data_IF_068541077965
#
_entry.id   IF_068541077965
#
_cell.length_a   1.000
_cell.length_b   1.000
_cell.length_c   1.000
_cell.angle_alpha   90.00
_cell.angle_beta   90.00
_cell.angle_gamma   90.00
#
_symmetry.space_group_name_H-M   'P 1'
#
loop_
_entity.id
_entity.type
_entity.pdbx_description
1 polymer ?
#
# COMPACT_ATOMS: atom_id res chain seq x y z
N UNK A 1 3.32 -19.04 19.30
CA UNK A 1 2.64 -19.41 17.93
C UNK A 1 2.14 -18.32 17.44
N UNK A 2 1.75 -17.12 17.61
CA UNK A 2 1.03 -16.14 17.59
C UNK A 2 2.10 -15.34 16.88
N UNK A 3 3.08 -15.08 17.84
CA UNK A 3 4.59 -14.25 17.37
C UNK A 3 5.21 -14.99 16.14
N UNK A 4 5.35 -16.32 16.34
CA UNK A 4 6.28 -17.06 15.32
C UNK A 4 5.26 -16.87 13.52
N UNK A 5 4.38 -17.05 13.35
CA UNK A 5 3.13 -16.43 12.55
C UNK A 5 3.02 -15.20 11.79
N UNK A 6 3.76 -14.36 12.88
CA UNK A 6 3.48 -12.62 12.61
C UNK A 6 4.89 -12.35 12.15
N UNK A 7 6.10 -13.32 12.82
CA UNK A 7 7.08 -13.22 11.89
C UNK A 7 6.99 -13.70 10.49
N UNK A 8 6.89 -14.94 10.50
CA UNK A 8 7.04 -15.28 8.97
C UNK A 8 5.93 -14.37 7.87
N UNK A 9 4.74 -13.38 8.52
CA UNK A 9 4.17 -12.25 7.71
C UNK A 9 5.06 -11.45 7.82
N UNK A 10 5.85 -10.80 8.68
CA UNK A 10 6.55 -9.93 8.09
C UNK A 10 7.80 -10.05 7.76
N UNK A 11 8.30 -11.08 7.38
CA UNK A 11 9.02 -11.86 6.36
C UNK A 11 8.65 -11.52 4.55
N UNK A 12 6.97 -11.67 4.63
CA UNK A 12 6.60 -11.41 3.48
C UNK A 12 6.63 -10.42 3.18
N UNK A 13 5.92 -9.13 4.27
CA UNK A 13 6.25 -7.85 3.88
C UNK A 13 7.64 -6.93 3.54
N UNK A 14 8.21 -8.03 4.19
CA UNK A 14 10.02 -7.26 3.75
C UNK A 14 10.04 -7.48 2.35
N UNK A 15 9.50 -8.51 1.48
CA UNK A 15 10.11 -8.95 0.50
C UNK A 15 9.17 -8.13 -0.21
N UNK A 16 7.88 -7.68 -0.14
CA UNK A 16 7.21 -6.37 -0.76
C UNK A 16 7.87 -5.33 -0.79
N UNK A 17 8.46 -5.09 0.05
CA UNK A 17 8.87 -3.46 0.11
C UNK A 17 10.10 -3.67 -0.46
N UNK A 18 11.02 -4.77 -0.47
CA UNK A 18 11.93 -5.23 -1.19
C UNK A 18 11.74 -4.63 -3.00
N UNK A 19 10.65 -5.27 -3.81
CA UNK A 19 9.78 -5.61 -4.42
C UNK A 19 9.40 -3.97 -4.61
N UNK A 20 8.74 -2.90 -4.34
CA UNK A 20 8.56 -1.99 -3.95
C UNK A 20 9.83 -0.81 -3.94
N UNK A 21 10.81 -0.99 -3.45
CA UNK A 21 12.06 -0.39 -3.86
C UNK A 21 12.62 -0.37 -5.33
N UNK A 22 12.71 -1.97 -5.81
CA UNK A 22 12.66 -1.68 -7.24
C UNK A 22 12.02 -1.10 -8.08
N UNK A 23 10.75 -1.02 -8.02
CA UNK A 23 9.82 -0.25 -8.82
C UNK A 23 9.72 0.81 -8.71
N UNK A 24 10.11 1.38 -7.36
CA UNK A 24 10.51 2.85 -6.71
C UNK A 24 11.27 3.20 -8.35
N UNK A 25 12.37 2.58 -8.28
CA UNK A 25 13.71 3.37 -9.26
C UNK A 25 12.99 3.54 -10.63
N UNK A 26 12.05 2.25 -11.04
CA UNK A 26 11.50 2.53 -12.49
C UNK A 26 10.19 3.48 -12.89
N UNK A 27 9.86 4.05 -11.63
CA UNK A 27 8.89 4.47 -11.18
C UNK A 27 9.68 6.19 -11.93
N UNK A 28 10.36 6.36 -11.33
CA UNK A 28 11.07 8.30 -11.58
C UNK A 28 11.87 7.94 -12.91
N UNK A 29 12.17 6.92 -13.70
CA UNK A 29 13.04 7.13 -14.89
C UNK A 29 11.94 6.67 -15.78
N UNK A 30 10.89 6.09 -15.63
CA UNK A 30 9.92 5.82 -16.87
C UNK A 30 9.07 7.13 -17.59
N UNK A 31 9.51 7.15 -18.71
CA UNK A 31 9.19 8.54 -19.74
C UNK A 31 7.69 8.34 -20.31
N UNK A 32 7.38 7.22 -20.74
CA UNK A 32 5.83 6.94 -21.38
C UNK A 32 5.35 6.88 -20.00
N UNK A 33 3.65 7.78 -20.35
CA UNK A 33 3.14 7.81 -19.50
C UNK A 33 1.93 6.76 -18.98
N UNK A 34 1.66 6.05 -20.19
CA UNK A 34 1.33 4.15 -19.91
C UNK A 34 1.84 3.42 -19.41
N UNK A 35 3.29 3.44 -19.41
CA UNK A 35 4.09 2.62 -18.67
C UNK A 35 4.82 3.06 -17.43
N UNK A 36 4.24 4.09 -17.37
CA UNK A 36 4.39 4.96 -15.31
C UNK A 36 3.32 4.48 -14.75
N UNK A 37 1.54 4.51 -15.14
CA UNK A 37 0.89 4.23 -14.93
C UNK A 37 0.65 3.06 -13.90
N UNK A 38 0.89 1.78 -14.90
CA UNK A 38 1.39 0.37 -14.82
C UNK A 38 2.66 -0.05 -14.05
N UNK A 39 3.52 0.94 -13.63
CA UNK A 39 4.61 0.79 -12.47
C UNK A 39 3.53 0.81 -11.58
N UNK A 40 3.08 2.12 -11.45
CA UNK A 40 2.59 2.79 -10.54
C UNK A 40 1.56 1.24 -9.99
N UNK A 41 0.70 1.21 -10.80
CA UNK A 41 -0.39 0.22 -10.97
C UNK A 41 0.27 -0.97 -9.87
N UNK A 42 1.43 -1.38 -9.98
CA UNK A 42 2.11 -2.46 -9.46
C UNK A 42 2.47 -1.84 -7.88
N UNK A 43 2.88 -0.82 -8.20
CA UNK A 43 3.61 -0.38 -6.25
C UNK A 43 2.40 -0.71 -5.44
N UNK A 44 0.93 -0.04 -5.81
CA UNK A 44 -0.06 0.13 -4.88
C UNK A 44 -0.46 -1.26 -4.95
N UNK A 45 -0.29 -2.57 -5.59
CA UNK A 45 -0.92 -3.55 -5.63
C UNK A 45 -0.12 -4.43 -4.41
N UNK A 46 1.25 -4.06 -4.67
CA UNK A 46 2.73 -5.10 -3.61
C UNK A 46 2.34 -3.76 -1.87
N UNK A 47 1.29 -2.60 -1.96
CA UNK A 47 1.31 -2.15 -0.98
C UNK A 47 -0.26 -2.61 -0.31
N UNK A 48 -0.88 -3.02 -1.19
CA UNK A 48 -2.22 -3.22 -0.70
C UNK A 48 -2.21 -4.94 -0.17
N UNK A 49 -1.38 -5.76 -0.96
CA UNK A 49 -0.80 -7.25 -0.36
C UNK A 49 -0.28 -6.92 0.81
N UNK A 50 0.78 -5.93 0.92
CA UNK A 50 1.32 -5.86 2.56
C UNK A 50 0.58 -5.42 3.64
N UNK A 51 -0.78 -4.67 3.38
CA UNK A 51 -1.84 -3.94 4.38
C UNK A 51 -2.85 -5.39 4.48
N UNK A 52 -3.04 -6.28 3.28
CA UNK A 52 -3.86 -7.66 3.39
C UNK A 52 -2.94 -8.70 4.41
N UNK A 53 -1.87 -8.83 4.63
CA UNK A 53 -0.94 -9.32 5.45
C UNK A 53 -0.94 -9.50 6.37
N UNK A 54 -1.35 -7.55 7.31
CA UNK A 54 -0.99 -6.64 8.47
C UNK A 54 -2.80 -7.25 9.27
N UNK A 55 -3.36 -7.27 8.00
CA UNK A 55 -5.03 -7.00 8.36
C UNK A 55 -4.84 -8.87 9.26
N UNK A 56 -4.29 -9.76 8.20
CA UNK A 56 -4.38 -11.13 8.76
C UNK A 56 -3.91 -11.40 10.22
N UNK A 57 -2.75 -10.78 10.48
CA UNK A 57 -1.93 -10.40 11.87
C UNK A 57 -2.67 -9.88 12.69
N UNK A 58 -3.09 -9.10 12.78
CA UNK A 58 -4.14 -7.86 13.32
C UNK A 58 -5.22 -8.83 13.90
N UNK A 59 -6.33 -9.47 12.96
CA UNK A 59 -7.18 -10.29 13.20
C UNK A 59 -6.62 -11.41 14.11
N UNK A 60 -5.70 -12.01 13.67
CA UNK A 60 -5.11 -13.46 14.48
C UNK A 60 -4.69 -12.87 16.00
N UNK A 61 -3.96 -11.51 15.73
CA UNK A 61 -3.63 -11.22 17.60
C UNK A 61 -4.54 -10.78 18.18
N UNK A 62 -6.03 -10.02 17.63
CA UNK A 62 -6.95 -9.47 18.47
C UNK A 62 -7.61 -11.14 18.91
N UNK A 63 -7.74 -12.10 18.13
CA UNK A 63 -8.83 -13.19 18.53
C UNK A 63 -7.76 -14.07 19.36
N UNK A 64 -6.32 -13.65 19.69
CA UNK A 64 -5.44 -14.67 20.37
C UNK A 64 -5.07 -13.96 21.75
N UNK A 65 -5.85 -12.31 21.62
CA UNK A 65 -5.00 -11.38 23.07
C UNK A 65 -3.79 -11.41 22.86
N UNK A 66 -3.11 -11.08 21.88
CA UNK A 66 -1.95 -10.71 21.41
C UNK A 66 -1.25 -9.63 21.75
N UNK A 67 -1.17 -8.76 23.07
CA UNK A 67 -0.99 -7.42 22.69
C UNK A 67 0.47 -7.00 22.10
N UNK A 68 1.12 -7.46 22.32
CA UNK A 68 3.06 -7.27 21.52
C UNK A 68 2.45 -7.00 19.81
N UNK A 69 2.07 -7.62 19.66
CA UNK A 69 1.76 -7.40 18.11
C UNK A 69 0.81 -6.40 17.57
N UNK A 70 -0.66 -6.49 18.50
CA UNK A 70 -1.07 -5.23 18.06
C UNK A 70 -0.86 -3.75 18.44
N UNK A 71 -0.24 -3.41 19.11
CA UNK A 71 0.84 -2.46 19.57
C UNK A 71 1.60 -2.17 19.12
N UNK A 72 2.31 -3.48 18.34
CA UNK A 72 3.49 -3.22 17.22
C UNK A 72 2.67 -2.86 15.60
N UNK A 73 1.88 -3.10 15.77
CA UNK A 73 0.56 -2.75 14.20
C UNK A 73 0.26 -1.44 14.43
N UNK A 74 -0.56 -1.04 15.97
CA UNK A 74 -0.97 -0.11 15.60
C UNK A 74 0.68 1.40 15.47
N UNK A 75 1.34 0.66 15.80
CA UNK A 75 2.85 2.33 15.09
C UNK A 75 2.84 2.65 14.48
N UNK A 76 2.67 1.02 13.20
CA UNK A 76 2.51 1.41 11.58
C UNK A 76 1.43 1.92 11.06
N UNK A 77 0.19 1.92 11.65
CA UNK A 77 -0.92 2.76 11.49
C UNK A 77 -0.98 3.78 12.15
N UNK A 78 -0.54 4.35 12.92
CA UNK A 78 -0.52 6.03 14.07
C UNK A 78 -1.65 6.92 13.34
N UNK A 79 -1.99 7.10 11.95
CA UNK A 79 -2.71 7.79 11.40
C UNK A 79 -3.73 8.20 11.54
N UNK A 80 -4.86 7.43 12.51
CA UNK A 80 -5.94 7.51 12.93
C UNK A 80 -5.99 7.08 14.32
N UNK A 81 -6.13 8.30 15.24
CA UNK A 81 -6.20 8.65 16.76
C UNK A 81 -7.28 7.37 17.40
N UNK A 82 -8.34 6.92 17.00
CA UNK A 82 -9.99 6.82 17.95
C UNK A 82 -10.13 5.47 17.35
N UNK A 83 -9.23 4.92 16.00
CA UNK A 83 -9.76 3.68 15.54
C UNK A 83 -9.30 2.17 15.72
N UNK A 84 -9.90 1.15 16.22
CA UNK A 84 -9.26 0.13 16.61
C UNK A 84 -8.09 -0.47 15.18
N UNK A 85 -7.07 -0.92 15.57
CA UNK A 85 -6.16 -1.35 14.74
C UNK A 85 -6.75 -2.39 13.45
N UNK A 86 -7.19 -3.03 13.15
CA UNK A 86 -7.65 -3.89 12.39
C UNK A 86 -8.24 -2.67 11.28
N UNK A 87 -9.31 -1.88 12.03
CA UNK A 87 -10.13 -1.45 11.28
C UNK A 87 -9.50 0.00 10.62
N UNK A 88 -8.33 0.50 11.18
CA UNK A 88 -7.39 1.25 10.73
C UNK A 88 -6.84 0.37 9.05
N UNK A 89 -6.34 -0.17 9.59
CA UNK A 89 -5.72 -1.52 7.90
C UNK A 89 -6.63 -1.63 7.15
N UNK A 90 -8.06 -1.97 7.63
CA UNK A 90 -9.06 -2.15 6.87
C UNK A 90 -9.56 -0.95 5.96
N UNK A 91 -9.33 0.36 6.54
CA UNK A 91 -9.15 1.79 5.63
C UNK A 91 -8.10 2.03 4.67
N UNK A 92 -7.03 1.52 5.22
CA UNK A 92 -5.86 2.03 4.02
C UNK A 92 -6.01 0.56 2.71
N UNK A 93 -6.71 -0.12 3.39
CA UNK A 93 -7.00 -1.69 2.15
C UNK A 93 -7.94 -0.86 1.62
N UNK A 94 -9.27 -0.03 1.50
CA UNK A 94 -10.19 0.25 1.27
C UNK A 94 -9.56 1.85 0.40
N UNK A 95 -8.60 2.09 0.75
CA UNK A 95 -8.15 3.06 0.15
C UNK A 95 -7.19 3.11 -1.01
N UNK A 96 -5.86 2.01 -0.86
CA UNK A 96 -5.68 1.57 -1.84
C UNK A 96 -6.15 0.60 -3.06
N UNK A 97 -6.98 0.23 -2.73
CA UNK A 97 -7.94 -0.46 -3.69
C UNK A 97 -8.63 0.32 -4.69
N UNK A 98 -9.06 1.42 -3.81
CA UNK A 98 -10.06 2.42 -4.63
C UNK A 98 -8.49 3.36 -5.84
N UNK A 99 -7.90 3.65 -4.95
CA UNK A 99 -6.45 3.78 -6.01
C UNK A 99 -6.23 3.08 -6.89
N UNK A 100 -6.08 1.82 -6.75
CA UNK A 100 -6.02 1.06 -7.95
C UNK A 100 -6.56 0.85 -9.05
N UNK A 101 -8.13 0.89 -8.84
CA UNK A 101 -9.11 0.76 -9.72
C UNK A 101 -9.02 2.06 -10.43
N UNK A 102 -9.07 3.37 -9.52
CA UNK A 102 -8.75 4.67 -10.95
C UNK A 102 -7.44 4.59 -11.84
N UNK A 103 -6.32 4.37 -11.21
CA UNK A 103 -4.98 3.93 -11.78
C UNK A 103 -5.36 3.38 -13.45
N UNK A 104 -5.86 1.55 -13.15
CA UNK A 104 -6.42 0.64 -14.22
C UNK A 104 -6.80 1.56 -15.06
N UNK A 105 -7.96 2.03 -14.75
CA UNK A 105 -8.95 2.70 -15.61
C UNK A 105 -8.35 4.19 -16.43
N UNK A 106 -7.16 4.57 -15.60
CA UNK A 106 -6.85 5.30 -16.24
C UNK A 106 -5.87 4.90 -17.12
N UNK A 107 -5.09 4.11 -16.74
CA UNK A 107 -4.06 3.12 -17.73
C UNK A 107 -4.74 2.81 -19.23
N UNK A 108 -6.04 1.83 -19.43
CA UNK A 108 -6.84 1.52 -20.27
C UNK A 108 -7.66 2.14 -21.07
N UNK A 109 -8.62 3.52 -20.66
CA UNK A 109 -9.39 3.43 -20.74
C UNK A 109 -9.41 5.51 -20.43
N UNK A 110 -8.32 6.18 -20.49
CA UNK A 110 -7.84 7.23 -20.34
C UNK A 110 -9.02 8.68 -20.71
N UNK A 111 -9.62 8.29 -21.87
CA UNK A 111 -11.02 9.12 -22.40
C UNK A 111 -12.25 9.24 -21.57
N UNK A 112 -12.15 8.08 -21.12
CA UNK A 112 -13.99 7.32 -20.24
C UNK A 112 -13.71 8.23 -18.70
N UNK A 113 -12.56 8.75 -18.28
CA UNK A 113 -12.13 8.95 -16.90
C UNK A 113 -12.85 10.51 -16.74
N UNK A 114 -14.08 10.80 -15.73
CA UNK A 114 -14.31 11.92 -14.94
C UNK A 114 -13.59 12.91 -14.71
N UNK A 115 -13.83 14.29 -14.77
CA UNK A 115 -12.60 15.39 -14.06
C UNK A 115 -12.06 14.79 -12.60
N UNK A 116 -13.22 14.72 -11.96
CA UNK A 116 -12.41 14.09 -10.25
C UNK A 116 -11.59 12.72 -10.42
N UNK A 117 -12.05 12.16 -11.63
CA UNK A 117 -11.12 10.46 -11.95
C UNK A 117 -10.17 11.19 -12.07
N UNK A 118 -9.48 12.37 -13.14
CA UNK A 118 -8.26 12.51 -13.77
C UNK A 118 -7.57 13.53 -12.60
N UNK A 119 -8.14 14.22 -11.73
CA UNK A 119 -7.53 14.55 -10.83
C UNK A 119 -7.15 13.76 -9.58
N UNK A 120 -7.68 12.87 -9.26
CA UNK A 120 -7.01 11.72 -8.38
C UNK A 120 -6.19 11.26 -8.97
N UNK A 121 -6.07 10.54 -10.20
CA UNK A 121 -5.05 10.04 -10.92
C UNK A 121 -3.54 10.83 -10.82
N UNK A 122 -3.65 12.36 -10.53
CA UNK A 122 -2.94 12.74 -10.67
C UNK A 122 -2.25 13.18 -9.07
N UNK A 123 -2.82 13.06 -8.10
CA UNK A 123 -2.75 13.08 -6.68
C UNK A 123 -1.97 11.47 -6.49
N UNK A 124 -2.08 10.73 -7.12
CA UNK A 124 -1.84 9.11 -6.63
C UNK A 124 -0.48 8.80 -6.79
N UNK A 125 -0.40 9.71 -8.44
CA UNK A 125 0.64 9.64 -8.88
C UNK A 125 1.90 10.96 -8.35
N UNK A 126 1.08 11.97 -7.66
CA UNK A 126 2.44 12.81 -6.41
C UNK A 126 2.74 11.77 -5.35
N UNK A 127 1.55 11.44 -5.14
CA UNK A 127 1.75 10.49 -4.11
C UNK A 127 2.69 9.45 -3.72
N UNK A 128 2.74 8.64 -4.97
CA UNK A 128 3.48 7.31 -5.40
C UNK A 128 5.02 8.11 -5.35
N UNK A 129 4.84 8.80 -6.54
CA UNK A 129 6.56 9.27 -7.13
C UNK A 129 7.24 9.86 -5.58
N UNK A 130 6.68 10.25 -4.80
CA UNK A 130 6.97 11.26 -3.52
C UNK A 130 7.73 10.34 -2.36
N UNK A 131 6.56 9.03 -2.30
CA UNK A 131 7.28 7.53 -2.00
C UNK A 131 8.31 6.89 -2.54
N UNK A 132 8.15 6.34 -3.96
CA UNK A 132 9.41 6.63 -4.41
C UNK A 132 10.84 7.30 -4.65
N UNK A 133 10.63 8.71 -4.24
CA UNK A 133 11.49 8.95 -3.95
C UNK A 133 12.68 8.94 -2.14
N UNK A 134 11.34 8.42 -1.35
CA UNK A 134 11.72 8.50 0.13
C UNK A 134 12.73 7.01 -0.26
N UNK A 135 12.06 5.92 -0.90
CA UNK A 135 12.66 4.67 -1.06
C UNK A 135 14.07 4.72 -1.69
N UNK A 136 14.84 5.59 -2.50
CA UNK A 136 15.99 6.19 -3.23
C UNK A 136 16.31 6.89 -2.16
N UNK A 137 15.96 7.22 -1.18
CA UNK A 137 17.11 8.12 -0.17
C UNK A 137 17.80 7.03 0.82
N UNK A 138 17.47 5.96 1.45
CA UNK A 138 17.62 5.11 2.27
C UNK A 138 18.40 3.84 1.58
#
# INVERSE_FOLDING_TARGET
MVVSLYNNILEQVMQLESSKKEISTEILLAREERKRLALIYNFLSYDLSKHELLEQAAVIALTNREKLVLDHLNRLYYTVEEQETVEKIRHEIKCTQRFMKVVNRAKDEKAALTFSERRMVQEIIKFVVAQARLYNQV
#
